data_IF_790699662506
#
_entry.id   IF_790699662506
#
_cell.length_a   1.000
_cell.length_b   1.000
_cell.length_c   1.000
_cell.angle_alpha   90.00
_cell.angle_beta   90.00
_cell.angle_gamma   90.00
#
_symmetry.space_group_name_H-M   'P 1'
#
loop_
_entity.id
_entity.type
_entity.pdbx_description
1 polymer ?
#
# COMPACT_ATOMS: atom_id res chain seq x y z
N UNK A 1 25.67 16.39 37.21
CA UNK A 1 24.55 16.51 36.40
C UNK A 1 24.68 16.30 34.92
N UNK A 2 25.51 16.51 34.35
CA UNK A 2 25.42 17.14 32.81
C UNK A 2 25.67 15.90 31.86
N UNK A 3 25.98 14.94 32.37
CA UNK A 3 26.12 13.68 31.50
C UNK A 3 25.24 12.88 31.07
N UNK A 4 23.98 13.15 32.14
CA UNK A 4 22.97 12.59 31.82
C UNK A 4 21.96 13.16 30.78
N UNK A 5 22.35 14.18 31.12
CA UNK A 5 21.47 15.22 30.36
C UNK A 5 21.88 15.16 28.89
N UNK A 6 23.04 15.36 28.07
CA UNK A 6 23.53 15.14 26.92
C UNK A 6 23.06 13.51 26.33
N UNK A 7 23.01 12.42 27.48
CA UNK A 7 22.53 11.45 26.90
C UNK A 7 20.91 10.83 26.80
N UNK A 8 20.12 11.76 27.36
CA UNK A 8 18.74 12.21 27.53
C UNK A 8 18.63 12.64 25.82
N UNK A 9 18.78 14.06 26.06
CA UNK A 9 18.94 14.56 24.38
C UNK A 9 18.95 13.81 23.56
N UNK A 10 20.18 12.96 23.48
CA UNK A 10 20.60 12.09 22.26
C UNK A 10 19.68 11.10 22.20
N UNK A 11 19.07 10.46 23.15
CA UNK A 11 18.25 8.83 22.79
C UNK A 11 16.84 9.99 22.57
N UNK A 12 17.04 10.76 22.91
CA UNK A 12 15.15 11.68 22.36
C UNK A 12 15.17 12.33 21.01
N UNK A 13 16.25 12.82 20.45
CA UNK A 13 16.51 12.84 19.33
C UNK A 13 16.72 11.89 18.20
N UNK A 14 17.24 10.45 18.47
CA UNK A 14 17.31 9.12 17.58
C UNK A 14 16.16 8.76 18.11
N UNK A 15 15.14 8.36 19.04
CA UNK A 15 13.72 8.02 18.81
C UNK A 15 12.70 8.77 18.41
N UNK A 16 12.94 10.69 18.13
CA UNK A 16 12.18 11.28 17.17
C UNK A 16 12.38 11.03 15.63
N UNK A 17 14.31 10.61 15.20
CA UNK A 17 14.39 10.93 14.12
C UNK A 17 13.90 9.41 13.61
N UNK A 18 14.17 7.90 14.07
CA UNK A 18 13.67 7.09 13.76
C UNK A 18 11.91 6.78 13.63
N UNK A 19 11.46 7.36 14.22
CA UNK A 19 9.97 7.47 13.94
C UNK A 19 9.35 8.49 12.90
N UNK A 20 10.36 9.49 12.92
CA UNK A 20 10.08 10.42 11.66
C UNK A 20 10.39 9.40 10.39
N UNK A 21 12.02 8.66 10.20
CA UNK A 21 12.01 7.88 9.00
C UNK A 21 10.47 6.51 8.98
N UNK A 22 10.88 5.96 9.88
CA UNK A 22 9.41 5.04 9.54
C UNK A 22 8.11 5.70 8.93
N UNK A 23 8.06 6.45 10.00
CA UNK A 23 6.78 6.68 9.52
C UNK A 23 6.55 7.70 7.88
N UNK A 24 7.79 8.36 7.25
CA UNK A 24 7.90 8.61 6.14
C UNK A 24 8.15 7.52 4.96
N UNK A 25 8.78 6.39 5.58
CA UNK A 25 8.99 5.09 4.76
C UNK A 25 7.17 4.97 4.80
N UNK A 26 6.74 4.61 5.35
CA UNK A 26 5.43 3.50 5.45
C UNK A 26 4.38 4.80 4.58
N UNK A 27 4.76 5.81 5.03
CA UNK A 27 3.82 6.73 3.99
C UNK A 27 3.71 6.60 2.84
N UNK A 28 5.02 6.63 2.46
CA UNK A 28 5.65 6.54 1.00
C UNK A 28 5.05 5.11 -0.16
N UNK A 29 5.47 3.85 0.62
CA UNK A 29 4.91 2.63 0.54
C UNK A 29 3.61 2.45 0.35
N UNK A 30 2.46 2.90 1.50
CA UNK A 30 1.00 3.52 1.53
C UNK A 30 0.49 4.53 0.31
N UNK A 31 1.38 5.08 -0.07
CA UNK A 31 0.91 6.10 -1.05
C UNK A 31 1.18 5.65 -2.44
N UNK A 32 2.71 4.95 -2.91
CA UNK A 32 2.28 4.35 -3.70
C UNK A 32 1.67 2.82 -4.25
N UNK A 33 1.39 2.09 -3.00
CA UNK A 33 0.31 1.21 -3.07
C UNK A 33 -1.31 1.54 -3.53
N UNK A 34 -1.35 3.15 -3.32
CA UNK A 34 -2.76 3.67 -3.50
C UNK A 34 -3.15 4.01 -4.67
N UNK A 35 -1.70 4.85 -5.10
CA UNK A 35 -2.03 5.40 -6.70
C UNK A 35 -1.35 4.80 -7.58
N UNK A 36 -0.69 3.71 -7.61
CA UNK A 36 0.01 2.96 -8.71
C UNK A 36 -0.71 1.22 -8.71
N UNK A 37 -0.66 0.85 -7.51
CA UNK A 37 -0.79 -0.76 -7.67
C UNK A 37 -2.30 -0.75 -7.82
N UNK A 38 -2.90 -0.50 -6.83
CA UNK A 38 -4.72 -0.74 -6.21
C UNK A 38 -5.39 -0.29 -7.64
N UNK A 39 -4.97 1.33 -8.46
CA UNK A 39 -6.02 1.32 -10.07
C UNK A 39 -5.43 0.18 -11.09
N UNK A 40 -4.37 -0.27 -11.11
CA UNK A 40 -3.94 -1.28 -11.98
C UNK A 40 -4.66 -2.76 -11.49
N UNK A 41 -4.52 -3.15 -10.44
CA UNK A 41 -5.06 -4.59 -9.93
C UNK A 41 -6.82 -4.51 -10.35
N UNK A 42 -7.70 -3.38 -10.08
CA UNK A 42 -8.84 -2.97 -10.21
C UNK A 42 -9.04 -2.86 -11.46
N UNK A 43 -8.45 -2.57 -12.64
CA UNK A 43 -8.49 -2.65 -13.74
C UNK A 43 -8.48 -4.16 -14.07
N UNK A 44 -7.22 -4.85 -13.68
CA UNK A 44 -7.28 -6.36 -13.91
C UNK A 44 -8.53 -7.05 -13.79
N UNK A 45 -8.82 -6.79 -12.44
CA UNK A 45 -10.45 -7.59 -11.70
C UNK A 45 -11.62 -7.17 -12.65
N UNK A 46 -11.76 -6.10 -13.35
CA UNK A 46 -12.81 -5.43 -13.75
C UNK A 46 -12.85 -6.18 -15.53
N UNK A 47 -11.47 -6.21 -16.42
CA UNK A 47 -11.26 -7.33 -17.23
C UNK A 47 -11.35 -8.65 -17.14
N UNK A 48 -11.11 -9.38 -16.33
CA UNK A 48 -10.90 -10.76 -15.85
C UNK A 48 -12.39 -10.91 -15.38
N UNK A 49 -13.32 -10.23 -14.55
CA UNK A 49 -14.62 -10.14 -14.30
C UNK A 49 -15.76 -10.09 -15.60
N UNK A 50 -15.28 -9.31 -16.47
CA UNK A 50 -16.13 -8.51 -17.99
C UNK A 50 -15.67 -10.64 -19.14
N UNK A 51 -14.43 -10.61 -18.96
CA UNK A 51 -13.90 -12.10 -19.90
C UNK A 51 -15.28 -13.52 -18.76
N UNK A 52 -15.05 -13.44 -17.35
CA UNK A 52 -15.70 -14.26 -16.95
C UNK A 52 -17.20 -14.33 -17.28
N UNK A 53 -17.82 -13.26 -17.30
CA UNK A 53 -19.34 -13.08 -17.33
C UNK A 53 -19.92 -13.06 -19.11
N UNK A 54 -18.71 -12.70 -19.82
CA UNK A 54 -19.02 -13.07 -21.72
C UNK A 54 -18.75 -14.45 -21.74
N UNK A 55 -17.78 -15.70 -21.13
CA UNK A 55 -17.94 -16.91 -20.99
C UNK A 55 -18.93 -17.53 -20.47
N UNK A 56 -19.34 -17.05 -19.71
CA UNK A 56 -20.96 -17.45 -19.21
C UNK A 56 -21.83 -16.93 -20.33
N UNK A 57 -22.09 -15.97 -20.94
CA UNK A 57 -23.06 -16.01 -21.89
C UNK A 57 -22.85 -16.74 -23.19
N UNK A 58 -21.49 -16.75 -23.38
CA UNK A 58 -21.42 -17.92 -24.85
C UNK A 58 -22.21 -19.24 -24.43
N UNK A 59 -21.56 -19.59 -23.62
CA UNK A 59 -21.78 -21.00 -23.25
C UNK A 59 -23.92 -21.19 -23.13
N UNK A 60 -24.23 -20.11 -22.26
CA UNK A 60 -25.88 -20.08 -22.39
C UNK A 60 -26.59 -19.99 -23.86
N UNK A 61 -25.63 -19.40 -24.64
CA UNK A 61 -26.27 -18.78 -26.19
C UNK A 61 -26.07 -20.14 -27.05
N UNK A 62 -25.21 -21.20 -26.55
CA UNK A 62 -25.67 -22.42 -27.44
C UNK A 62 -25.88 -23.74 -26.44
N UNK A 63 -26.77 -23.19 -25.17
CA UNK A 63 -27.87 -24.36 -24.64
C UNK A 63 -28.88 -24.06 -25.00
N UNK A 64 -29.29 -22.76 -25.84
CA UNK A 64 -30.90 -23.20 -26.13
C UNK A 64 -30.93 -22.68 -28.00
#
# INVERSE_FOLDING_TARGET
MAKKEKRFRFVKGFLFGSLTTATAVYGALHAFKKTVIEPEDAENERIEANRRRANRKSLQAHQG
#
